data_IF_466674033216
#
_entry.id   IF_466674033216
#
_cell.length_a   1.000
_cell.length_b   1.000
_cell.length_c   1.000
_cell.angle_alpha   90.00
_cell.angle_beta   90.00
_cell.angle_gamma   90.00
#
_symmetry.space_group_name_H-M   'P 1'
#
loop_
_entity.id
_entity.type
_entity.pdbx_description
1 polymer ?
#
# COMPACT_ATOMS: atom_id res chain seq x y z
N UNK A 1 2.46 10.22 -7.90
CA UNK A 1 2.61 11.07 -7.04
C UNK A 1 3.78 10.80 -6.20
N UNK A 2 4.70 11.76 -6.06
CA UNK A 2 5.16 11.73 -4.88
C UNK A 2 5.39 12.65 -4.08
N UNK A 3 5.37 12.17 -2.81
CA UNK A 3 5.12 13.18 -1.70
C UNK A 3 6.36 13.56 -1.83
N UNK A 4 6.06 15.72 -1.47
CA UNK A 4 7.35 16.20 -0.80
C UNK A 4 7.36 16.19 0.30
N UNK A 5 8.81 16.19 0.55
CA UNK A 5 8.95 16.69 2.24
C UNK A 5 9.87 18.02 2.15
N UNK A 6 8.89 19.03 3.22
CA UNK A 6 9.40 20.27 3.06
C UNK A 6 10.12 20.34 3.81
N UNK A 7 11.24 21.36 3.22
CA UNK A 7 12.21 22.06 4.27
C UNK A 7 11.88 23.56 4.76
N UNK A 8 11.77 23.56 5.83
CA UNK A 8 12.06 25.07 6.36
C UNK A 8 12.95 25.88 5.67
N UNK A 9 12.58 27.41 5.18
CA UNK A 9 13.10 27.83 4.57
C UNK A 9 13.69 29.47 6.50
N UNK A 10 14.26 29.58 6.43
CA UNK A 10 14.81 31.00 6.85
C UNK A 10 15.93 31.60 6.24
N UNK A 11 15.49 32.79 5.58
CA UNK A 11 16.20 34.11 5.50
C UNK A 11 17.16 34.77 6.06
N UNK A 12 18.05 35.38 5.71
CA UNK A 12 19.05 36.62 6.15
C UNK A 12 19.69 36.82 7.22
N UNK A 13 20.91 36.32 6.79
CA UNK A 13 22.16 37.63 7.84
C UNK A 13 22.90 37.80 6.91
N UNK A 14 22.51 38.66 5.56
CA UNK A 14 23.43 39.78 5.54
C UNK A 14 23.52 40.80 6.32
N UNK A 15 24.44 41.76 5.97
CA UNK A 15 25.28 43.00 6.07
C UNK A 15 25.67 42.68 7.90
N UNK A 16 26.82 43.07 7.79
CA UNK A 16 27.62 43.94 8.51
C UNK A 16 29.22 44.53 7.84
N UNK A 17 29.31 45.94 7.54
CA UNK A 17 30.43 46.26 6.59
C UNK A 17 31.72 46.25 7.42
N UNK A 18 33.00 46.75 6.86
CA UNK A 18 33.74 47.40 6.38
C UNK A 18 35.22 47.16 7.55
N UNK A 19 36.39 46.75 6.64
CA UNK A 19 37.57 48.06 6.49
C UNK A 19 38.52 47.69 5.71
N UNK A 20 38.61 48.42 4.77
CA UNK A 20 40.12 47.92 3.87
C UNK A 20 41.69 47.82 4.39
N UNK A 21 41.86 47.64 3.98
CA UNK A 21 43.70 47.88 3.90
C UNK A 21 44.98 46.18 3.59
N UNK A 22 45.03 46.68 2.15
CA UNK A 22 46.22 46.55 1.93
C UNK A 22 47.33 44.99 2.35
N UNK A 23 47.73 44.19 1.47
CA UNK A 23 49.15 43.94 1.43
C UNK A 23 49.22 42.54 1.42
N UNK A 24 49.37 42.16 -0.15
CA UNK A 24 50.76 40.64 -0.18
C UNK A 24 50.98 39.76 0.61
N UNK A 25 51.35 38.48 -0.15
CA UNK A 25 51.79 37.10 0.13
C UNK A 25 51.17 36.10 -0.15
N UNK A 26 50.73 35.20 -1.29
CA UNK A 26 50.36 34.13 -1.20
C UNK A 26 51.36 33.30 -0.70
N UNK A 27 50.64 33.10 0.55
CA UNK A 27 51.64 31.39 1.36
C UNK A 27 50.25 30.99 1.31
N UNK A 28 50.33 29.57 0.67
CA UNK A 28 49.05 28.95 0.46
C UNK A 28 49.22 28.05 1.77
N UNK A 29 48.40 28.46 2.93
CA UNK A 29 48.10 27.68 4.16
C UNK A 29 47.87 26.42 3.94
N UNK A 30 48.35 25.30 4.56
CA UNK A 30 48.17 24.26 4.13
C UNK A 30 46.91 23.31 4.76
N UNK A 31 46.05 24.37 5.75
CA UNK A 31 45.05 23.55 6.17
C UNK A 31 43.68 23.87 5.30
N UNK A 32 44.06 24.47 4.61
CA UNK A 32 42.30 24.77 3.39
C UNK A 32 42.49 23.93 2.55
N UNK A 33 43.79 23.19 2.17
CA UNK A 33 43.87 22.06 1.29
C UNK A 33 43.39 20.91 2.00
N UNK A 34 43.45 20.90 3.28
CA UNK A 34 43.12 19.48 4.13
C UNK A 34 41.08 19.38 4.05
N UNK A 35 40.91 20.94 4.48
CA UNK A 35 39.61 21.03 4.56
C UNK A 35 38.70 20.58 3.05
N UNK A 36 39.08 21.08 2.42
CA UNK A 36 38.94 20.56 0.99
C UNK A 36 38.67 19.41 0.16
N UNK A 37 40.05 18.75 0.98
CA UNK A 37 39.87 17.09 0.38
C UNK A 37 39.28 15.98 1.39
N UNK A 38 39.19 16.64 2.83
CA UNK A 38 38.04 16.10 3.41
C UNK A 38 36.79 16.41 2.79
N UNK A 39 36.52 17.00 2.62
CA UNK A 39 35.06 17.60 1.88
C UNK A 39 34.52 17.08 0.64
N UNK A 40 35.66 16.66 -0.24
CA UNK A 40 35.36 15.77 -1.36
C UNK A 40 35.39 14.88 -1.11
N UNK A 41 36.42 14.14 -0.01
CA UNK A 41 36.20 12.45 0.93
C UNK A 41 34.82 12.27 0.97
N UNK A 42 33.98 13.39 1.70
CA UNK A 42 32.87 12.76 2.14
C UNK A 42 31.93 12.45 1.46
N UNK A 43 31.76 14.00 0.35
CA UNK A 43 31.13 13.87 -1.14
C UNK A 43 31.47 12.15 -1.90
N UNK A 44 32.54 12.21 -2.36
CA UNK A 44 32.68 10.80 -3.13
C UNK A 44 32.34 9.69 -2.07
N UNK A 45 32.88 9.69 -0.72
CA UNK A 45 31.93 8.64 -0.23
C UNK A 45 30.39 8.57 0.39
N UNK A 46 29.90 9.65 0.50
CA UNK A 46 28.04 9.66 0.17
C UNK A 46 27.65 9.63 -1.47
N UNK A 47 28.16 9.62 -2.54
CA UNK A 47 27.77 9.58 -3.74
C UNK A 47 28.18 7.88 -3.90
N UNK A 48 29.52 7.34 -3.57
CA UNK A 48 29.48 5.55 -3.25
C UNK A 48 28.45 5.10 -2.35
N UNK A 49 27.91 5.77 -1.72
CA UNK A 49 26.95 5.18 -0.42
C UNK A 49 25.48 5.36 -1.20
N UNK A 50 24.83 6.32 -2.25
CA UNK A 50 24.14 6.25 -2.61
C UNK A 50 23.88 5.04 -3.72
N UNK A 51 25.37 5.00 -4.13
CA UNK A 51 25.09 4.05 -5.89
C UNK A 51 25.55 2.91 -5.23
N UNK A 52 25.55 2.80 -4.11
CA UNK A 52 25.47 1.03 -3.52
C UNK A 52 23.50 0.76 -2.71
N UNK A 53 23.39 1.84 -2.05
CA UNK A 53 21.49 2.05 -1.97
C UNK A 53 20.80 1.74 -3.21
N UNK A 54 20.97 2.48 -4.03
CA UNK A 54 20.44 2.67 -5.42
C UNK A 54 20.19 0.72 -5.69
N UNK A 55 21.61 0.62 -5.99
CA UNK A 55 21.80 -1.23 -6.67
C UNK A 55 21.33 -2.34 -5.94
N UNK A 56 21.65 -1.89 -4.48
CA UNK A 56 20.53 -3.30 -3.51
C UNK A 56 19.22 -3.01 -3.66
N UNK A 57 18.47 -1.68 -3.74
CA UNK A 57 17.04 -1.55 -4.37
C UNK A 57 16.76 -1.68 -5.30
N UNK A 58 17.43 -1.71 -6.26
CA UNK A 58 17.11 -2.31 -7.61
C UNK A 58 17.15 -3.81 -7.69
N UNK A 59 18.43 -4.19 -7.29
CA UNK A 59 18.01 -6.03 -7.19
C UNK A 59 16.92 -6.20 -6.07
N UNK A 60 16.70 -5.78 -4.91
CA UNK A 60 15.88 -6.20 -4.21
C UNK A 60 14.34 -5.89 -4.92
N UNK A 61 13.96 -4.62 -5.52
CA UNK A 61 12.71 -4.08 -6.22
C UNK A 61 12.79 -5.56 -7.76
N UNK A 62 13.68 -5.71 -8.13
CA UNK A 62 13.94 -6.96 -9.12
C UNK A 62 13.41 -8.82 -8.67
N UNK A 63 13.86 -8.45 -7.33
CA UNK A 63 14.01 -10.17 -6.38
C UNK A 63 12.38 -10.46 -5.98
N UNK A 64 11.54 -9.21 -5.69
CA UNK A 64 10.48 -8.84 -5.25
C UNK A 64 8.92 -9.05 -6.40
N UNK A 65 9.63 -8.55 -7.78
CA UNK A 65 8.56 -8.22 -8.68
C UNK A 65 7.83 -9.72 -8.91
N UNK A 66 8.38 -10.25 -9.29
CA UNK A 66 7.44 -11.82 -9.85
C UNK A 66 6.60 -12.18 -8.44
N UNK A 67 6.77 -11.98 -7.47
CA UNK A 67 6.07 -12.44 -5.77
C UNK A 67 4.92 -11.21 -6.08
N UNK A 68 5.45 -9.88 -6.38
CA UNK A 68 4.34 -9.07 -6.27
C UNK A 68 2.99 -9.37 -7.05
N UNK A 69 4.01 -9.12 -8.63
CA UNK A 69 2.87 -9.66 -9.89
C UNK A 69 2.09 -11.04 -9.37
N UNK A 70 2.65 -12.01 -8.59
CA UNK A 70 1.36 -13.26 -8.65
C UNK A 70 0.61 -12.48 -7.34
N UNK A 71 0.73 -11.98 -6.39
CA UNK A 71 0.18 -11.44 -5.43
C UNK A 71 -1.14 -10.45 -5.92
N UNK A 72 -0.69 -9.73 -6.67
CA UNK A 72 -1.65 -8.95 -7.25
C UNK A 72 -2.65 -9.54 -8.41
N UNK A 73 -2.03 -10.65 -9.09
CA UNK A 73 -3.43 -11.62 -9.48
C UNK A 73 -4.42 -12.17 -8.59
N UNK A 74 -3.97 -12.22 -7.51
CA UNK A 74 -4.46 -13.06 -6.55
C UNK A 74 -5.57 -11.97 -5.62
N UNK A 75 -5.67 -10.54 -5.83
CA UNK A 75 -6.29 -9.47 -5.46
C UNK A 75 -7.66 -9.67 -6.41
N UNK A 76 -8.97 -9.72 -6.17
CA UNK A 76 -10.15 -9.28 -7.16
C UNK A 76 -9.77 -7.98 -8.00
N UNK A 77 -10.43 -7.95 -9.11
CA UNK A 77 -10.55 -6.25 -9.81
C UNK A 77 -11.75 -6.03 -8.78
N UNK A 78 -10.80 -4.66 -8.97
CA UNK A 78 -12.37 -3.62 -7.85
C UNK A 78 -13.83 -3.17 -8.36
N UNK A 79 -13.55 -3.44 -10.36
CA UNK A 79 -14.43 -3.28 -10.75
C UNK A 79 -15.75 -4.48 -10.78
N UNK A 80 -15.69 -5.06 -9.63
CA UNK A 80 -16.64 -6.54 -9.38
C UNK A 80 -16.96 -6.03 -7.80
N UNK A 81 -16.62 -5.07 -7.04
CA UNK A 81 -16.86 -4.45 -5.34
C UNK A 81 -18.07 -3.51 -5.85
N UNK A 82 -19.66 -3.66 -5.35
CA UNK A 82 -20.49 -3.02 -6.05
C UNK A 82 -20.90 -3.26 -4.18
N UNK A 83 -21.33 -1.81 -4.06
CA UNK A 83 -21.88 -1.80 -2.35
C UNK A 83 -23.21 -2.15 -1.47
N UNK A 84 -23.23 -3.62 -3.06
CA UNK A 84 -24.63 -4.43 -2.24
C UNK A 84 -24.54 -5.83 -2.39
N UNK A 85 -22.76 -6.00 -2.61
CA UNK A 85 -22.40 -7.47 -2.55
C UNK A 85 -21.34 -7.06 -1.62
N UNK A 86 -20.75 -8.56 -1.46
CA UNK A 86 -19.88 -8.93 0.18
C UNK A 86 -18.55 -8.88 -0.71
N UNK A 87 -17.65 -7.77 0.20
CA UNK A 87 -16.26 -7.34 -0.59
C UNK A 87 -15.62 -8.79 -0.57
N UNK A 88 -15.03 -9.01 -2.08
CA UNK A 88 -14.47 -9.67 -2.71
C UNK A 88 -13.53 -10.40 -1.63
N UNK A 89 -13.33 -11.89 -0.74
CA UNK A 89 -12.02 -12.42 -0.62
C UNK A 89 -10.75 -12.42 -1.29
N UNK A 90 -9.57 -12.07 -0.94
CA UNK A 90 -8.30 -12.50 -1.55
C UNK A 90 -7.58 -13.58 -1.32
N UNK A 91 -7.56 -13.86 -2.94
CA UNK A 91 -7.20 -15.48 -2.98
C UNK A 91 -6.56 -16.06 -1.74
N UNK A 92 -6.24 -17.23 -1.64
CA UNK A 92 -4.86 -17.80 -0.91
C UNK A 92 -3.46 -17.40 -1.54
N UNK A 93 -2.82 -17.35 -0.61
CA UNK A 93 -0.98 -17.26 -1.48
C UNK A 93 -0.36 -18.83 -1.74
N UNK A 94 -0.24 -19.41 -2.70
CA UNK A 94 0.16 -20.90 -2.84
C UNK A 94 1.17 -20.76 -3.64
N UNK A 95 2.45 -20.92 -2.60
CA UNK A 95 4.04 -21.17 -2.66
C UNK A 95 4.27 -21.49 -4.13
N UNK A 96 3.32 -23.24 -4.44
CA UNK A 96 3.56 -23.75 -5.18
C UNK A 96 3.21 -23.44 -6.70
N UNK A 97 2.51 -22.56 -7.02
CA UNK A 97 1.90 -21.93 -8.01
C UNK A 97 2.92 -20.77 -8.79
N UNK A 98 3.86 -20.11 -7.53
CA UNK A 98 4.77 -19.01 -7.62
C UNK A 98 5.53 -19.52 -8.12
N UNK A 99 6.75 -20.83 -7.18
CA UNK A 99 7.78 -21.16 -7.92
C UNK A 99 7.33 -21.66 -8.97
N UNK A 100 6.58 -22.20 -10.03
CA UNK A 100 6.46 -23.08 -10.87
C UNK A 100 6.20 -21.83 -12.16
N UNK A 101 5.54 -20.14 -11.36
CA UNK A 101 5.78 -19.23 -12.56
C UNK A 101 7.19 -18.84 -12.76
N UNK A 102 7.78 -19.01 -11.29
CA UNK A 102 9.47 -18.28 -11.88
C UNK A 102 10.07 -19.32 -12.22
N UNK A 103 10.16 -20.82 -12.47
CA UNK A 103 10.68 -21.65 -12.70
C UNK A 103 10.39 -21.45 -14.44
N UNK A 104 9.25 -21.35 -14.65
CA UNK A 104 9.11 -20.99 -16.00
C UNK A 104 9.61 -19.68 -16.70
N UNK A 105 9.26 -19.08 -16.32
CA UNK A 105 9.49 -17.18 -16.63
C UNK A 105 11.45 -17.10 -16.93
N UNK A 106 11.82 -16.53 -18.02
CA UNK A 106 13.08 -16.36 -18.27
C UNK A 106 14.04 -15.37 -16.29
N UNK A 107 15.15 -15.66 -17.16
CA UNK A 107 15.78 -14.89 -15.32
C UNK A 107 16.12 -13.54 -15.57
N UNK A 108 14.88 -12.79 -14.79
CA UNK A 108 14.66 -11.84 -14.51
C UNK A 108 15.86 -11.28 -14.29
N UNK A 109 16.52 -10.71 -14.20
CA UNK A 109 17.72 -9.26 -13.45
C UNK A 109 18.87 -9.80 -12.84
N UNK A 110 18.59 -11.07 -12.17
CA UNK A 110 19.34 -11.73 -11.25
C UNK A 110 20.27 -11.66 -12.23
N UNK A 111 21.44 -11.58 -11.74
CA UNK A 111 22.84 -12.27 -12.19
C UNK A 111 23.05 -13.65 -11.99
N UNK A 112 22.29 -14.43 -11.42
CA UNK A 112 21.85 -16.14 -11.51
C UNK A 112 21.69 -16.45 -12.68
N UNK A 113 22.76 -17.20 -13.53
CA UNK A 113 22.61 -17.69 -14.41
C UNK A 113 21.65 -18.82 -14.96
N UNK A 114 21.15 -19.65 -13.53
CA UNK A 114 20.71 -20.88 -13.77
C UNK A 114 19.37 -20.48 -13.00
N UNK A 115 18.04 -20.85 -13.81
CA UNK A 115 17.23 -21.15 -13.15
C UNK A 115 16.61 -21.87 -11.97
N UNK A 116 17.09 -23.36 -12.04
CA UNK A 116 17.36 -23.28 -11.37
C UNK A 116 17.87 -23.39 -9.65
N UNK A 117 18.99 -22.35 -9.65
CA UNK A 117 19.54 -22.30 -8.29
C UNK A 117 18.63 -20.53 -7.80
N UNK A 118 17.48 -19.87 -9.25
CA UNK A 118 16.78 -18.83 -9.02
C UNK A 118 15.50 -19.38 -8.33
N UNK A 119 14.93 -20.38 -8.41
CA UNK A 119 13.96 -21.16 -7.83
C UNK A 119 14.39 -21.54 -6.38
N UNK A 120 15.40 -22.14 -6.13
CA UNK A 120 15.80 -22.76 -5.12
C UNK A 120 16.20 -21.55 -3.69
N UNK A 121 16.29 -20.53 -4.33
CA UNK A 121 16.51 -18.94 -3.22
C UNK A 121 15.15 -18.26 -3.42
N UNK A 122 13.98 -18.73 -4.17
CA UNK A 122 12.89 -17.95 -3.98
C UNK A 122 11.83 -19.11 -2.85
N UNK A 123 12.66 -20.21 -2.63
CA UNK A 123 11.66 -21.05 -2.26
C UNK A 123 12.81 -21.45 -0.74
N UNK A 124 13.69 -20.89 -0.50
CA UNK A 124 14.71 -20.42 1.24
C UNK A 124 13.89 -19.34 1.59
N UNK A 125 14.13 -18.45 0.58
CA UNK A 125 13.55 -16.64 0.90
C UNK A 125 11.63 -16.91 1.68
N UNK A 126 10.70 -18.09 1.12
CA UNK A 126 9.57 -17.91 1.53
C UNK A 126 9.25 -19.00 2.86
N UNK A 127 10.81 -19.64 3.12
CA UNK A 127 10.74 -20.20 4.31
C UNK A 127 11.34 -19.09 5.12
N UNK A 128 11.75 -17.94 5.10
CA UNK A 128 11.97 -17.66 6.11
C UNK A 128 10.89 -16.50 6.76
N UNK A 129 11.03 -15.59 7.40
CA UNK A 129 9.81 -15.24 8.75
C UNK A 129 9.68 -13.27 7.56
N UNK A 130 10.98 -13.48 7.51
CA UNK A 130 10.62 -12.03 6.48
C UNK A 130 9.70 -12.30 5.36
N UNK A 131 9.45 -13.58 5.06
CA UNK A 131 8.49 -13.78 3.81
C UNK A 131 7.02 -13.36 4.31
N UNK A 132 6.67 -13.96 5.63
CA UNK A 132 5.55 -14.25 6.10
C UNK A 132 4.72 -12.34 6.84
N UNK A 133 5.66 -11.66 6.91
CA UNK A 133 5.81 -10.08 7.41
C UNK A 133 5.20 -9.54 5.91
N UNK A 134 6.20 -9.86 5.15
CA UNK A 134 5.86 -9.02 4.08
C UNK A 134 4.51 -9.72 3.66
N UNK A 135 4.15 -10.95 3.41
CA UNK A 135 2.71 -11.55 2.92
C UNK A 135 1.58 -10.62 3.47
N UNK A 136 1.52 -10.59 5.26
CA UNK A 136 0.92 -10.42 5.76
C UNK A 136 0.44 -8.99 5.87
N UNK A 137 1.78 -7.94 5.14
CA UNK A 137 1.48 -6.47 5.62
C UNK A 137 0.73 -6.26 4.10
N UNK A 138 1.47 -7.22 2.90
CA UNK A 138 0.90 -7.10 1.45
C UNK A 138 -0.46 -7.14 1.42
N UNK A 139 -1.15 -8.30 2.08
CA UNK A 139 -3.04 -8.91 2.51
C UNK A 139 -3.40 -7.79 3.50
N UNK A 140 -2.81 -6.93 4.42
CA UNK A 140 -3.56 -6.30 5.23
C UNK A 140 -3.50 -5.16 4.52
N UNK A 141 -2.71 -3.98 3.57
CA UNK A 141 -2.62 -3.53 2.55
C UNK A 141 -4.23 -3.67 1.46
N UNK A 142 -3.99 -5.00 0.87
CA UNK A 142 -4.84 -5.01 -0.25
C UNK A 142 -5.94 -5.27 0.30
N UNK A 143 -6.77 -5.65 1.46
CA UNK A 143 -7.85 -5.65 2.11
C UNK A 143 -8.46 -4.48 2.59
N UNK A 144 -7.58 -3.57 2.66
CA UNK A 144 -7.40 -2.22 3.56
C UNK A 144 -7.79 -1.13 2.46
N UNK A 145 -7.49 -1.45 1.23
CA UNK A 145 -7.62 -0.35 -0.11
C UNK A 145 -8.68 -0.97 -0.85
N UNK A 146 -9.50 -2.63 -0.60
CA UNK A 146 -11.01 -2.61 -0.79
C UNK A 146 -11.86 -2.43 0.12
N UNK A 147 -11.63 -2.45 1.17
CA UNK A 147 -12.43 -1.85 2.42
C UNK A 147 -12.91 -0.08 1.99
N UNK A 148 -11.60 0.61 1.63
CA UNK A 148 -11.68 2.02 1.23
C UNK A 148 -12.57 2.18 0.00
N UNK A 149 -12.09 1.14 -1.06
CA UNK A 149 -12.86 1.11 -2.03
C UNK A 149 -14.86 1.13 -1.69
N UNK A 150 -14.97 -0.28 -1.34
CA UNK A 150 -16.49 -0.62 -0.86
C UNK A 150 -17.01 0.38 0.14
N UNK A 151 -16.35 1.55 0.78
CA UNK A 151 -17.26 2.52 1.52
C UNK A 151 -17.40 3.26 0.87
N UNK A 152 -16.44 3.73 -0.77
CA UNK A 152 -17.09 4.90 -1.24
C UNK A 152 -17.76 4.50 -2.34
N UNK A 153 -17.89 2.98 -2.13
CA UNK A 153 -19.34 2.75 -3.23
C UNK A 153 -20.27 2.99 -2.50
N UNK A 154 -20.46 2.85 -1.45
CA UNK A 154 -21.37 2.93 -0.04
C UNK A 154 -21.73 4.10 -0.29
N UNK A 155 -20.90 4.97 -0.24
CA UNK A 155 -21.06 6.75 0.34
C UNK A 155 -22.00 7.23 -1.21
N UNK A 156 -21.81 6.66 -2.58
CA UNK A 156 -22.44 6.81 -3.89
C UNK A 156 -23.66 6.09 -4.42
N UNK A 157 -24.20 4.93 -3.10
CA UNK A 157 -24.74 3.82 -3.51
C UNK A 157 -26.11 4.45 -3.34
N UNK A 158 -27.21 4.58 -4.07
CA UNK A 158 -28.72 4.48 -4.00
C UNK A 158 -29.49 3.33 -3.75
N UNK A 159 -29.99 3.37 -2.33
CA UNK A 159 -30.96 2.24 -2.26
C UNK A 159 -31.85 2.35 -2.70
N UNK A 160 -32.62 3.18 -3.30
CA UNK A 160 -33.94 3.46 -3.54
C UNK A 160 -33.90 2.79 -4.87
N UNK A 161 -32.75 2.70 -5.54
CA UNK A 161 -32.43 2.12 -7.26
C UNK A 161 -32.60 0.44 -6.78
N UNK A 162 -31.64 0.25 -5.89
CA UNK A 162 -31.13 -1.15 -5.16
C UNK A 162 -32.36 -1.93 -5.39
N UNK A 163 -34.04 -1.33 -4.26
CA UNK A 163 -34.70 -2.02 -3.89
C UNK A 163 -35.67 -2.31 -5.48
N UNK A 164 -35.61 -1.36 -6.31
CA UNK A 164 -36.59 -1.63 -7.55
C UNK A 164 -35.88 -3.05 -8.38
N UNK A 165 -33.92 -3.11 -8.11
CA UNK A 165 -33.62 -4.17 -8.87
C UNK A 165 -33.51 -5.05 -8.53
N UNK A 166 -33.71 -5.64 -6.94
CA UNK A 166 -32.80 -6.90 -6.17
C UNK A 166 -34.21 -7.49 -5.88
N UNK A 167 -34.29 -8.77 -5.54
CA UNK A 167 -35.10 -9.69 -4.68
C UNK A 167 -35.36 -9.19 -2.97
N UNK A 168 -36.16 -9.56 -2.24
CA UNK A 168 -36.75 -9.06 -0.81
C UNK A 168 -35.61 -9.95 0.04
N UNK A 169 -35.30 -11.43 -0.76
CA UNK A 169 -34.05 -11.82 0.01
C UNK A 169 -32.58 -11.65 0.16
N UNK A 170 -32.37 -10.75 -1.18
CA UNK A 170 -31.37 -10.07 -1.11
C UNK A 170 -30.99 -8.68 -0.18
N UNK A 171 -32.45 -7.93 -0.24
CA UNK A 171 -32.52 -6.79 0.71
C UNK A 171 -32.53 -7.63 2.11
N UNK A 172 -32.60 -8.56 2.60
CA UNK A 172 -32.63 -9.00 3.59
C UNK A 172 -31.51 -9.28 4.45
N UNK A 173 -30.54 -10.35 3.28
CA UNK A 173 -29.35 -10.41 3.33
C UNK A 173 -28.18 -9.18 3.28
N UNK A 174 -28.76 -8.25 2.70
CA UNK A 174 -27.92 -6.78 2.76
C UNK A 174 -28.50 -6.14 3.87
N UNK A 175 -29.50 -6.23 5.11
CA UNK A 175 -29.75 -5.57 5.98
C UNK A 175 -28.40 -6.38 6.73
N UNK A 176 -29.18 -7.64 7.21
CA UNK A 176 -27.67 -8.74 8.14
C UNK A 176 -26.68 -8.58 8.07
N UNK A 177 -25.95 -8.37 7.01
CA UNK A 177 -24.60 -8.00 6.42
C UNK A 177 -24.30 -6.59 6.86
N UNK A 178 -24.97 -5.25 6.40
CA UNK A 178 -24.67 -3.93 6.83
C UNK A 178 -24.18 -3.88 8.76
N UNK A 179 -25.46 -4.80 8.98
CA UNK A 179 -25.58 -4.72 10.16
C UNK A 179 -24.21 -5.10 11.51
N UNK A 180 -24.05 -6.49 10.32
CA UNK A 180 -22.69 -7.53 11.09
C UNK A 180 -21.43 -7.00 10.52
N UNK A 181 -21.11 -5.74 9.43
CA UNK A 181 -20.16 -4.86 9.09
C UNK A 181 -20.50 -3.62 10.17
N UNK A 182 -21.24 -3.10 10.68
CA UNK A 182 -21.03 -1.98 11.63
C UNK A 182 -20.84 -2.20 13.04
N UNK A 183 -21.00 -3.38 13.45
CA UNK A 183 -20.49 -4.16 14.84
C UNK A 183 -19.25 -5.04 15.13
N UNK A 184 -18.42 -4.98 13.44
CA UNK A 184 -17.22 -5.70 13.04
C UNK A 184 -15.88 -4.29 13.53
N UNK A 185 -15.05 -5.08 14.68
CA UNK A 185 -14.32 -4.08 14.81
C UNK A 185 -13.00 -3.71 13.53
N UNK A 186 -13.28 -2.75 13.06
CA UNK A 186 -12.63 -2.40 11.58
C UNK A 186 -11.76 -1.33 11.90
N UNK A 187 -10.19 -0.95 11.76
CA UNK A 187 -9.78 0.54 11.85
C UNK A 187 -10.43 1.34 10.65
N UNK A 188 -11.01 0.69 9.73
CA UNK A 188 -11.46 1.53 8.80
C UNK A 188 -13.19 1.93 8.72
N UNK A 189 -13.36 1.58 9.33
CA UNK A 189 -15.26 1.49 9.65
C UNK A 189 -15.15 2.81 10.68
N UNK A 190 -15.49 4.13 10.28
CA UNK A 190 -15.34 4.78 11.59
C UNK A 190 -16.93 5.30 11.85
N UNK A 191 -17.07 5.91 12.79
CA UNK A 191 -18.79 6.22 13.19
C UNK A 191 -19.44 6.80 11.96
N UNK A 192 -19.28 7.62 11.32
CA UNK A 192 -19.54 7.96 9.80
C UNK A 192 -20.06 6.84 9.01
N UNK A 193 -19.24 5.94 9.01
CA UNK A 193 -19.54 4.76 8.04
C UNK A 193 -20.36 3.85 9.06
N UNK A 194 -20.53 4.18 10.16
CA UNK A 194 -21.07 3.05 10.97
C UNK A 194 -22.56 3.23 10.82
N UNK A 195 -22.95 5.01 10.51
CA UNK A 195 -24.46 5.86 10.43
C UNK A 195 -24.53 5.78 9.29
N UNK A 196 -23.82 5.41 8.14
CA UNK A 196 -24.25 5.57 6.63
C UNK A 196 -24.82 4.18 6.49
N UNK A 197 -24.25 2.79 7.57
CA UNK A 197 -24.63 1.56 6.80
C UNK A 197 -25.68 1.21 7.93
N UNK A 198 -25.90 2.01 8.88
CA UNK A 198 -27.84 2.07 9.80
C UNK A 198 -28.38 2.68 8.80
N UNK A 199 -28.14 3.82 7.98
CA UNK A 199 -29.03 4.75 7.58
C UNK A 199 -29.44 4.08 6.22
N UNK A 200 -28.99 3.17 5.90
CA UNK A 200 -29.07 2.06 3.91
C UNK A 200 -29.99 1.19 4.63
N UNK A 201 -29.51 0.46 6.01
CA UNK A 201 -29.98 -0.43 6.22
C UNK A 201 -31.55 -0.09 7.13
N UNK A 202 -31.91 0.84 7.77
CA UNK A 202 -33.14 1.23 8.15
C UNK A 202 -33.82 1.82 7.29
N UNK A 203 -33.42 2.37 5.64
CA UNK A 203 -34.01 2.81 4.74
C UNK A 203 -34.12 1.66 4.04
N UNK A 204 -33.70 0.31 3.46
CA UNK A 204 -34.36 -1.12 2.95
C UNK A 204 -35.19 -1.15 4.10
N UNK A 205 -35.16 -1.76 5.12
CA UNK A 205 -36.43 -2.55 6.14
C UNK A 205 -37.43 -1.39 6.32
N UNK A 206 -37.45 -0.30 5.65
CA UNK A 206 -38.86 0.90 5.24
C UNK A 206 -39.65 0.41 4.12
N UNK A 207 -38.47 -0.31 3.24
CA UNK A 207 -39.00 -0.51 1.87
C UNK A 207 -39.52 -2.16 2.03
N UNK A 208 -39.23 -3.27 3.06
CA UNK A 208 -39.89 -4.37 3.13
C UNK A 208 -41.46 -4.61 3.47
N UNK A 209 -41.67 -5.67 3.25
CA UNK A 209 -43.29 -5.88 3.56
C UNK A 209 -43.30 -6.44 4.83
N UNK A 210 -44.34 -6.16 5.79
CA UNK A 210 -44.54 -6.30 7.06
C UNK A 210 -43.72 -7.50 7.75
N UNK A 211 -43.84 -8.93 7.25
CA UNK A 211 -43.78 -10.11 7.31
C UNK A 211 -42.50 -10.69 7.64
N UNK A 212 -41.85 -9.88 6.54
CA UNK A 212 -40.14 -10.07 6.66
C UNK A 212 -39.60 -8.86 7.83
N UNK A 213 -40.36 -7.83 7.65
CA UNK A 213 -39.47 -6.87 9.00
C UNK A 213 -39.81 -7.38 10.44
N UNK A 214 -41.08 -8.47 10.73
CA UNK A 214 -41.04 -9.05 12.09
C UNK A 214 -40.09 -10.22 12.34
N UNK A 215 -39.66 -10.67 11.10
CA UNK A 215 -38.50 -12.04 11.04
C UNK A 215 -36.76 -11.52 11.38
N UNK A 216 -36.46 -10.55 10.70
CA UNK A 216 -35.70 -9.70 11.32
C UNK A 216 -35.09 -9.60 12.36
N UNK A 217 -36.05 -8.70 13.03
CA UNK A 217 -36.16 -8.34 14.46
C UNK A 217 -35.86 -8.90 15.27
N UNK A 218 -36.47 -10.66 15.49
CA UNK A 218 -36.60 -11.56 16.43
C UNK A 218 -35.30 -12.25 16.48
N UNK A 219 -34.36 -11.48 15.73
CA UNK A 219 -32.53 -12.43 15.30
C UNK A 219 -31.73 -11.82 15.53
#
# INVERSE_FOLDING_TARGET
MPLSLAVPNSTDIDSLQRSSFGGQLADGDPSNRNASDKTKCIQILGAQNEALIKHFTHVTQSFLAPLEKYFASLIPLQKKVTAWRPIPKIQNFNKRDVLKLIATAEPHGLTLTRNADIVALYSEFMACPNFDRWLKTKVKRANEAMWTYYISQLETADVTEFMTGHSEIEAVDLILRLKEMSEMRNELITDNVVKLMRGHAETIEEGLPDDLRQSIVHR
#
